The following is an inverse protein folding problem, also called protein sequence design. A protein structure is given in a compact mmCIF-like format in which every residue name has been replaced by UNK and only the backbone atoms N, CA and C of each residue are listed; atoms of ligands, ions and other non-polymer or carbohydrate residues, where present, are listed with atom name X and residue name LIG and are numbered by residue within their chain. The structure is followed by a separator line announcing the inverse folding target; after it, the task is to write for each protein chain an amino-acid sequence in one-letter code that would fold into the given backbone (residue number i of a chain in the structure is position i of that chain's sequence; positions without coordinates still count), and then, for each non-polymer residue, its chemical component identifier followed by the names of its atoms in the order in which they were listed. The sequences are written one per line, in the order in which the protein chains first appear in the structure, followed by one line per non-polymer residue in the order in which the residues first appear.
data_IF_610151910115
#
_entry.id   IF_610151910115
#
_cell.length_a   1.000
_cell.length_b   1.000
_cell.length_c   1.000
_cell.angle_alpha   90.00
_cell.angle_beta   90.00
_cell.angle_gamma   90.00
#
_symmetry.space_group_name_H-M   'P 1'
#
loop_
_entity.id
_entity.type
_entity.pdbx_description
1 polymer ?
#
# COMPACT_ATOMS: atom_id res chain seq x y z
N UNK A 1 -56.90 -47.56 -46.25
CA UNK A 1 -56.12 -48.26 -45.03
C UNK A 1 -55.25 -47.57 -44.27
N UNK A 2 -56.01 -47.21 -43.06
CA UNK A 2 -55.21 -45.52 -42.21
C UNK A 2 -55.15 -46.62 -40.59
N UNK A 3 -53.78 -46.69 -40.43
CA UNK A 3 -53.18 -47.26 -38.96
C UNK A 3 -52.82 -45.92 -38.47
N UNK A 4 -53.56 -45.73 -37.10
CA UNK A 4 -52.81 -45.11 -36.05
C UNK A 4 -52.02 -45.71 -34.96
N UNK A 5 -51.34 -44.84 -34.74
CA UNK A 5 -50.79 -45.04 -33.95
C UNK A 5 -50.91 -44.61 -32.49
N UNK A 6 -51.16 -44.62 -31.68
CA UNK A 6 -51.00 -44.24 -30.07
C UNK A 6 -50.00 -44.21 -29.62
N UNK A 7 -49.38 -42.90 -29.33
CA UNK A 7 -48.41 -43.01 -28.60
C UNK A 7 -48.23 -42.62 -27.19
N UNK A 8 -47.82 -43.50 -26.20
CA UNK A 8 -48.10 -42.91 -24.43
C UNK A 8 -47.12 -42.36 -24.08
N UNK A 9 -47.93 -40.84 -23.42
CA UNK A 9 -47.18 -39.99 -22.80
C UNK A 9 -46.54 -40.63 -21.25
N UNK A 10 -45.49 -40.75 -20.65
CA UNK A 10 -45.17 -41.32 -19.75
C UNK A 10 -44.45 -39.93 -19.60
N UNK A 11 -45.19 -39.51 -18.11
CA UNK A 11 -44.79 -38.43 -17.31
C UNK A 11 -44.08 -38.83 -16.28
N UNK A 12 -43.13 -38.49 -16.15
CA UNK A 12 -41.88 -38.73 -15.32
C UNK A 12 -42.36 -37.11 -13.86
N UNK A 13 -42.61 -37.77 -12.68
CA UNK A 13 -42.31 -36.53 -11.85
C UNK A 13 -41.54 -36.74 -11.59
N UNK A 14 -40.59 -35.53 -11.64
CA UNK A 14 -39.65 -35.10 -10.83
C UNK A 14 -39.59 -34.38 -9.30
N UNK A 15 -39.92 -34.98 -8.94
CA UNK A 15 -39.32 -34.43 -7.12
C UNK A 15 -38.29 -33.99 -7.02
N UNK A 16 -38.65 -32.76 -6.80
CA UNK A 16 -36.99 -31.61 -6.67
C UNK A 16 -37.62 -30.90 -5.27
N UNK A 17 -36.25 -32.00 -4.52
CA UNK A 17 -36.75 -31.89 -3.07
C UNK A 17 -35.90 -30.55 -2.98
N UNK A 18 -36.80 -29.66 -2.43
CA UNK A 18 -35.66 -27.75 -2.15
C UNK A 18 -35.51 -28.35 -0.66
N UNK A 19 -34.12 -28.21 -0.59
CA UNK A 19 -33.13 -27.95 0.47
C UNK A 19 -33.56 -26.59 0.91
N UNK A 20 -33.92 -26.42 1.27
CA UNK A 20 -34.26 -24.43 1.96
C UNK A 20 -32.81 -24.54 3.03
N UNK A 21 -31.93 -24.15 2.54
CA UNK A 21 -30.92 -23.89 2.87
C UNK A 21 -30.83 -22.04 3.21
N UNK A 22 -31.70 -22.06 4.58
CA UNK A 22 -31.55 -20.44 5.02
C UNK A 22 -30.23 -20.25 4.98
N UNK A 23 -29.80 -18.84 5.12
CA UNK A 23 -28.39 -18.43 5.13
C UNK A 23 -28.58 -18.16 6.72
N UNK A 24 -27.90 -18.96 7.34
CA UNK A 24 -27.85 -18.42 8.71
C UNK A 24 -26.80 -17.11 8.98
N UNK A 25 -28.34 -16.28 9.87
CA UNK A 25 -27.52 -14.84 9.76
C UNK A 25 -26.27 -14.97 10.74
N UNK A 26 -24.79 -14.88 10.31
CA UNK A 26 -23.95 -14.49 10.75
C UNK A 26 -24.08 -13.10 11.69
N UNK A 27 -24.35 -13.12 13.30
CA UNK A 27 -25.34 -12.29 14.31
C UNK A 27 -23.32 -11.44 13.90
N UNK A 28 -23.42 -10.17 12.94
CA UNK A 28 -22.78 -9.42 13.57
C UNK A 28 -22.21 -9.17 15.43
N UNK A 29 -21.82 -9.18 15.67
CA UNK A 29 -21.45 -8.74 17.35
C UNK A 29 -20.91 -7.61 17.22
N UNK A 30 -21.91 -6.62 17.36
CA UNK A 30 -21.25 -5.32 17.57
C UNK A 30 -19.83 -4.60 18.28
N UNK A 31 -19.01 -4.68 17.31
CA UNK A 31 -17.58 -4.51 18.03
C UNK A 31 -17.49 -2.77 18.67
N UNK A 32 -17.88 -2.77 20.20
CA UNK A 32 -18.11 -1.58 20.71
C UNK A 32 -16.81 -0.79 20.37
N UNK A 33 -16.33 0.34 19.33
CA UNK A 33 -15.73 1.35 19.42
C UNK A 33 -15.07 1.42 20.48
N UNK A 34 -13.57 1.26 21.16
CA UNK A 34 -12.87 1.57 22.10
C UNK A 34 -13.07 2.85 22.11
N UNK A 35 -13.71 2.99 23.67
CA UNK A 35 -14.34 4.85 24.04
C UNK A 35 -12.80 5.41 24.20
N UNK A 36 -12.38 6.37 23.31
CA UNK A 36 -11.21 7.03 23.44
C UNK A 36 -11.49 8.47 23.87
N UNK A 37 -10.35 9.38 24.83
CA UNK A 37 -11.35 9.86 25.05
C UNK A 37 -11.68 11.31 24.08
N UNK A 38 -12.59 11.78 23.82
CA UNK A 38 -13.02 12.89 22.61
C UNK A 38 -12.57 14.14 22.55
N UNK A 39 -10.97 14.33 23.24
CA UNK A 39 -10.19 15.04 23.47
C UNK A 39 -8.90 14.56 22.97
N UNK A 40 -8.79 13.40 23.14
CA UNK A 40 -7.17 12.91 22.87
C UNK A 40 -7.05 12.71 21.05
N UNK A 41 -6.25 13.68 20.40
CA UNK A 41 -6.01 13.83 19.08
C UNK A 41 -5.40 12.23 18.83
N UNK A 42 -6.14 11.56 18.00
CA UNK A 42 -6.09 10.27 17.04
C UNK A 42 -4.39 10.48 16.25
N UNK A 43 -3.64 9.58 16.03
CA UNK A 43 -2.66 9.48 15.25
C UNK A 43 -3.09 8.53 14.39
N UNK A 44 -3.03 8.71 12.69
CA UNK A 44 -2.93 8.23 11.73
C UNK A 44 -1.27 7.42 11.47
N UNK A 45 -1.16 6.27 11.31
CA UNK A 45 0.26 6.00 10.74
C UNK A 45 -0.31 5.45 9.82
N UNK A 46 0.87 5.81 8.25
CA UNK A 46 0.31 5.05 7.03
C UNK A 46 1.83 4.68 6.54
N UNK A 47 1.98 3.77 6.27
CA UNK A 47 3.09 3.11 5.49
C UNK A 47 2.93 2.24 4.15
N UNK A 48 4.02 2.76 3.14
CA UNK A 48 4.15 2.22 2.03
C UNK A 48 5.65 1.20 2.13
N UNK A 49 5.54 -0.49 1.55
CA UNK A 49 6.44 -0.65 1.52
C UNK A 49 6.50 -1.48 0.45
N UNK A 50 7.42 -1.93 -0.29
CA UNK A 50 7.92 -3.09 -1.39
C UNK A 50 8.24 -3.84 -0.92
N UNK A 51 7.71 -5.30 -0.93
CA UNK A 51 8.30 -6.41 -0.67
C UNK A 51 8.30 -6.95 -1.63
N UNK A 52 9.33 -7.01 -2.43
CA UNK A 52 9.54 -7.21 -3.63
C UNK A 52 9.46 -8.65 -3.75
N UNK A 53 8.41 -8.93 -4.95
CA UNK A 53 7.69 -10.50 -5.45
C UNK A 53 7.32 -10.98 -4.12
N UNK A 54 6.94 -10.79 -3.03
CA UNK A 54 6.21 -11.29 -1.92
C UNK A 54 5.12 -12.59 -2.52
N UNK A 55 5.45 -13.74 -2.68
CA UNK A 55 4.92 -14.42 -2.81
C UNK A 55 4.95 -15.64 -4.00
N UNK A 56 6.11 -14.99 -4.58
CA UNK A 56 7.03 -16.20 -5.51
C UNK A 56 7.93 -16.99 -4.96
N UNK A 57 8.36 -16.65 -3.83
CA UNK A 57 9.17 -17.39 -3.24
C UNK A 57 10.25 -17.12 -3.45
N UNK A 58 10.80 -16.03 -4.41
CA UNK A 58 12.23 -15.55 -4.58
C UNK A 58 13.36 -15.71 -3.44
N UNK A 59 12.17 -15.17 -2.31
CA UNK A 59 12.84 -14.48 -1.08
C UNK A 59 12.92 -15.46 0.45
N UNK A 60 12.57 -16.62 -0.54
CA UNK A 60 12.22 -17.58 0.48
C UNK A 60 10.85 -18.36 0.79
N UNK A 61 10.40 -19.53 1.45
CA UNK A 61 9.47 -19.84 1.81
C UNK A 61 8.11 -18.66 2.43
N UNK A 62 7.07 -18.67 1.60
CA UNK A 62 5.72 -17.94 2.18
C UNK A 62 5.67 -17.66 4.11
N UNK A 63 5.63 -18.82 4.05
CA UNK A 63 5.36 -18.82 5.71
C UNK A 63 6.26 -18.10 6.49
N UNK A 64 7.59 -18.28 6.03
CA UNK A 64 8.60 -17.50 6.36
C UNK A 64 8.78 -15.83 6.54
N UNK A 65 8.58 -15.67 5.15
CA UNK A 65 8.20 -14.51 4.51
C UNK A 65 7.27 -13.62 5.75
N UNK A 66 5.65 -14.13 5.79
CA UNK A 66 5.29 -14.05 6.75
C UNK A 66 4.99 -13.97 8.11
N UNK A 67 6.04 -14.83 8.50
CA UNK A 67 6.84 -14.33 10.00
C UNK A 67 7.67 -12.97 10.25
N UNK A 68 8.78 -12.51 8.98
CA UNK A 68 9.32 -11.29 9.48
C UNK A 68 8.21 -9.97 8.67
N UNK A 69 7.18 -10.49 7.76
CA UNK A 69 6.36 -9.07 7.83
C UNK A 69 5.60 -9.15 9.33
N UNK A 70 5.23 -9.94 9.83
CA UNK A 70 4.35 -10.04 11.14
C UNK A 70 5.50 -9.39 12.25
N UNK A 71 6.54 -9.51 12.03
CA UNK A 71 7.35 -8.80 13.06
C UNK A 71 7.78 -7.37 12.84
N UNK A 72 7.75 -6.85 11.55
CA UNK A 72 7.49 -5.71 11.29
C UNK A 72 6.25 -4.84 11.02
N UNK A 73 5.23 -5.49 10.85
CA UNK A 73 3.93 -5.08 11.11
C UNK A 73 3.46 -4.99 12.94
N UNK A 74 4.15 -5.58 13.76
CA UNK A 74 4.12 -5.82 14.65
C UNK A 74 4.73 -4.59 15.68
N UNK A 75 5.91 -4.04 14.95
CA UNK A 75 6.43 -3.15 15.13
C UNK A 75 6.46 -1.67 15.01
N UNK A 76 5.71 -1.80 13.77
CA UNK A 76 5.32 -0.04 12.88
C UNK A 76 3.80 0.55 13.55
N UNK A 77 3.07 -1.16 13.38
CA UNK A 77 1.50 -0.98 13.07
C UNK A 77 0.93 0.45 12.79
N UNK A 78 1.23 0.06 11.86
CA UNK A 78 0.25 1.23 10.62
C UNK A 78 -0.59 0.82 10.55
N UNK A 79 -2.07 2.18 10.36
CA UNK A 79 -3.16 2.25 10.00
C UNK A 79 -3.41 1.79 9.03
N UNK A 80 -2.67 2.79 7.77
CA UNK A 80 -2.94 2.28 6.38
C UNK A 80 -1.62 1.63 6.17
N UNK A 81 -1.32 0.82 5.56
CA UNK A 81 -0.41 0.02 4.43
C UNK A 81 -0.41 -0.19 3.52
N UNK A 82 0.22 0.01 2.64
CA UNK A 82 0.51 -0.37 0.96
C UNK A 82 1.58 -1.38 1.29
N UNK A 83 1.22 -2.34 0.39
CA UNK A 83 2.29 -3.56 0.08
C UNK A 83 2.35 -3.26 -1.55
N UNK A 84 3.32 -2.58 -2.24
CA UNK A 84 3.71 -2.95 -3.99
C UNK A 84 4.71 -4.00 -4.02
N UNK A 85 4.68 -4.57 -5.00
CA UNK A 85 5.23 -5.54 -6.16
C UNK A 85 5.20 -7.09 -4.94
N UNK A 86 3.93 -7.31 -4.72
CA UNK A 86 3.01 -8.15 -4.12
C UNK A 86 3.39 -9.62 -5.46
N UNK A 87 3.65 -10.60 -5.77
CA UNK A 87 3.68 -11.60 -6.66
C UNK A 87 1.89 -11.64 -6.99
N UNK A 88 1.13 -11.71 -7.91
CA UNK A 88 0.10 -11.62 -8.84
C UNK A 88 -0.03 -12.99 -9.09
N UNK A 89 -1.51 -13.25 -9.06
CA UNK A 89 -2.01 -14.77 -9.07
C UNK A 89 -1.72 -14.88 -11.35
N UNK A 90 -1.03 -15.61 -11.44
CA UNK A 90 -1.35 -15.87 -12.87
C UNK A 90 -2.14 -16.36 -13.41
N UNK A 91 -2.85 -15.70 -14.53
CA UNK A 91 -4.11 -16.05 -15.66
C UNK A 91 -4.49 -17.21 -15.39
N UNK A 92 -3.36 -17.95 -16.18
CA UNK A 92 -3.53 -19.64 -16.22
C UNK A 92 -3.81 -20.49 -15.14
N UNK A 93 -3.40 -19.68 -13.94
CA UNK A 93 -4.03 -20.19 -12.40
C UNK A 93 -5.57 -20.49 -12.06
N UNK A 94 -5.65 -18.99 -12.57
CA UNK A 94 -7.48 -18.41 -12.23
C UNK A 94 -7.85 -19.25 -13.45
N UNK A 95 -7.54 -19.36 -14.44
CA UNK A 95 -8.12 -20.35 -15.39
C UNK A 95 -8.41 -21.87 -15.21
N UNK A 96 -7.95 -22.25 -13.81
CA UNK A 96 -7.33 -23.35 -13.30
C UNK A 96 -8.47 -23.47 -12.01
N UNK A 97 -9.12 -22.35 -11.85
CA UNK A 97 -9.94 -21.92 -10.69
C UNK A 97 -9.19 -21.58 -9.31
N UNK A 98 -8.40 -21.23 -9.55
CA UNK A 98 -7.39 -20.67 -8.32
C UNK A 98 -8.02 -18.92 -8.52
N UNK A 99 -7.94 -19.02 -7.13
CA UNK A 99 -8.56 -17.23 -6.55
C UNK A 99 -7.89 -16.13 -7.37
N UNK A 100 -8.52 -15.13 -7.56
CA UNK A 100 -7.69 -14.21 -8.26
C UNK A 100 -6.98 -13.34 -6.67
N UNK A 101 -7.65 -13.02 -5.65
CA UNK A 101 -7.76 -12.85 -4.31
C UNK A 101 -6.38 -12.79 -4.10
N UNK A 102 -5.12 -13.80 -4.58
CA UNK A 102 -3.50 -14.26 -4.79
C UNK A 102 -3.70 -14.40 -3.03
N UNK A 103 -2.37 -13.61 -2.33
CA UNK A 103 -1.98 -13.38 -1.38
C UNK A 103 -2.62 -13.00 -0.69
N UNK A 104 -3.64 -11.93 -0.67
CA UNK A 104 -4.01 -10.92 -0.09
C UNK A 104 -4.34 -11.43 1.69
N UNK A 105 -4.97 -12.49 1.27
CA UNK A 105 -6.17 -13.52 1.99
C UNK A 105 -4.57 -14.13 3.41
N UNK A 106 -3.99 -14.69 2.24
CA UNK A 106 -2.49 -15.13 3.09
C UNK A 106 -1.90 -14.21 3.95
N UNK A 107 -1.26 -13.07 3.33
CA UNK A 107 -1.19 -11.71 3.51
C UNK A 107 -1.95 -11.28 5.37
N UNK A 108 -2.96 -11.02 5.11
CA UNK A 108 -4.03 -10.68 6.00
C UNK A 108 -4.04 -11.59 7.45
N UNK A 109 -4.09 -12.96 7.06
CA UNK A 109 -4.49 -13.86 8.34
C UNK A 109 -2.67 -13.81 8.28
N UNK A 110 -1.82 -14.68 7.90
CA UNK A 110 -0.52 -14.95 7.89
C UNK A 110 0.13 -14.25 8.80
N UNK A 111 0.35 -12.54 8.35
CA UNK A 111 1.14 -11.68 8.75
C UNK A 111 0.64 -10.44 9.95
N UNK A 112 -0.55 -9.95 9.00
CA UNK A 112 -1.01 -8.65 9.77
C UNK A 112 -1.85 -8.77 10.45
N UNK A 113 -3.21 -9.98 10.58
CA UNK A 113 -3.62 -10.01 11.98
C UNK A 113 -2.87 -11.06 12.89
N UNK A 114 -1.95 -12.10 12.33
CA UNK A 114 -1.22 -12.73 13.25
C UNK A 114 -0.32 -11.97 13.90
N UNK A 115 -0.35 -10.40 13.44
CA UNK A 115 0.75 -9.55 14.43
C UNK A 115 -0.14 -8.48 15.47
N UNK A 116 -1.25 -8.35 14.88
CA UNK A 116 -2.52 -7.44 16.00
C UNK A 116 -3.92 -8.35 15.36
N UNK A 117 -4.26 -8.96 16.34
CA UNK A 117 -5.48 -9.62 15.75
C UNK A 117 -6.50 -8.93 15.26
N UNK A 118 -7.57 -8.79 14.16
CA UNK A 118 -8.69 -8.84 13.98
C UNK A 118 -8.74 -7.36 13.54
N UNK A 119 -7.59 -6.93 13.64
CA UNK A 119 -7.24 -5.56 13.56
C UNK A 119 -7.49 -4.78 11.78
N UNK A 120 -7.03 -5.83 11.20
CA UNK A 120 -6.67 -5.28 9.46
C UNK A 120 -7.72 -5.76 8.91
N UNK A 121 -8.22 -5.28 7.34
CA UNK A 121 -8.88 -5.42 6.37
C UNK A 121 -8.02 -5.23 5.34
N UNK A 122 -8.22 -5.71 4.08
CA UNK A 122 -7.66 -5.18 2.90
C UNK A 122 -8.99 -4.52 1.87
N UNK A 123 -8.43 -3.73 1.26
CA UNK A 123 -9.55 -3.11 0.11
C UNK A 123 -9.27 -3.93 -1.09
N UNK A 124 -10.40 -4.32 -1.84
CA UNK A 124 -10.45 -4.85 -2.84
C UNK A 124 -9.87 -3.96 -4.38
N UNK A 125 -8.70 -5.09 -5.24
CA UNK A 125 -7.96 -4.44 -6.22
C UNK A 125 -7.63 -4.98 -7.45
N UNK A 126 -7.25 -4.33 -8.17
CA UNK A 126 -7.42 -5.08 -10.17
C UNK A 126 -5.86 -5.79 -10.25
N UNK A 127 -6.14 -6.41 -10.92
CA UNK A 127 -4.99 -6.62 -12.05
C UNK A 127 -5.19 -6.85 -13.55
N UNK A 128 -5.71 -5.53 -14.01
CA UNK A 128 -6.02 -5.19 -14.96
C UNK A 128 -5.05 -5.39 -16.43
N UNK A 129 -3.61 -4.60 -16.05
CA UNK A 129 -2.84 -4.54 -16.44
C UNK A 129 -2.09 -6.65 -16.91
N UNK A 130 -2.45 -7.40 -16.15
CA UNK A 130 -1.86 -8.34 -16.56
C UNK A 130 -0.65 -8.67 -16.10
N UNK A 131 0.04 -7.64 -15.48
CA UNK A 131 1.46 -8.12 -14.85
C UNK A 131 1.75 -9.07 -13.49
N UNK A 132 3.16 -9.14 -13.43
CA UNK A 132 3.30 -10.52 -12.15
C UNK A 132 3.24 -9.91 -10.75
N UNK A 133 3.11 -8.44 -10.65
CA UNK A 133 3.36 -7.29 -9.53
C UNK A 133 1.86 -6.74 -8.81
N UNK A 134 1.21 -7.14 -8.09
CA UNK A 134 0.22 -6.30 -7.80
C UNK A 134 0.10 -5.47 -6.29
N UNK A 135 -0.28 -4.31 -6.56
CA UNK A 135 -0.38 -3.28 -4.88
C UNK A 135 -1.48 -3.37 -4.53
N UNK A 136 -1.58 -3.97 -3.13
CA UNK A 136 -2.36 -4.16 -1.72
C UNK A 136 -2.26 -3.36 -0.98
N UNK A 137 -3.63 -2.47 -0.91
CA UNK A 137 -4.35 -1.57 0.76
C UNK A 137 -4.55 -2.16 1.70
N UNK A 138 -4.20 -2.77 2.21
CA UNK A 138 -4.64 -2.60 4.17
C UNK A 138 -4.66 -1.60 4.93
N UNK A 139 -6.20 -1.61 5.66
CA UNK A 139 -6.10 -0.66 6.20
C UNK A 139 -6.65 -1.05 8.02
N UNK A 140 -6.58 -0.07 9.23
CA UNK A 140 -7.08 -0.53 10.36
C UNK A 140 -8.21 -0.30 10.08
N UNK A 141 -9.37 -1.35 10.74
CA UNK A 141 -10.99 -1.84 10.61
C UNK A 141 -11.50 -1.19 11.64
N UNK A 142 -10.78 -0.59 12.55
CA UNK A 142 -11.68 -0.25 13.91
C UNK A 142 -11.15 1.64 13.72
N UNK A 143 -10.56 2.22 12.86
CA UNK A 143 -10.47 3.53 12.84
C UNK A 143 -10.77 4.01 11.56
N UNK A 144 -10.59 2.75 10.31
CA UNK A 144 -11.63 3.56 8.82
C UNK A 144 -12.02 2.14 8.55
N UNK A 145 -13.29 2.77 7.40
CA UNK A 145 -14.17 1.87 6.87
C UNK A 145 -13.67 2.37 4.85
N UNK A 146 -14.15 1.37 4.25
CA UNK A 146 -13.77 1.43 3.16
C UNK A 146 -15.07 1.70 2.29
N UNK A 147 -15.20 2.55 1.23
CA UNK A 147 -15.70 3.30 0.84
C UNK A 147 -16.05 2.85 -0.86
N UNK A 148 -14.95 3.20 -1.42
CA UNK A 148 -14.71 2.47 -2.89
C UNK A 148 -13.63 2.93 -3.14
N UNK A 149 -13.18 1.69 -4.71
CA UNK A 149 -11.82 2.05 -5.16
C UNK A 149 -12.42 2.54 -6.59
N UNK A 150 -11.10 2.91 -7.47
CA UNK A 150 -10.73 3.14 -8.88
C UNK A 150 -9.70 3.24 -9.18
N UNK A 151 -9.40 2.13 -10.38
CA UNK A 151 -7.94 1.89 -11.29
C UNK A 151 -8.02 3.54 -12.04
N UNK A 152 -6.99 4.01 -11.52
CA UNK A 152 -6.85 5.06 -12.47
C UNK A 152 -5.66 5.48 -13.37
N UNK A 153 -4.78 4.07 -13.47
CA UNK A 153 -3.53 3.96 -14.67
C UNK A 153 -3.66 2.23 -14.48
N UNK A 154 -3.99 1.46 -15.88
CA UNK A 154 -3.15 0.37 -16.01
C UNK A 154 -2.14 -0.10 -17.37
N UNK A 155 -1.21 0.12 -16.30
CA UNK A 155 -0.09 -0.04 -17.60
C UNK A 155 0.66 -1.39 -17.43
N UNK A 156 1.92 -0.75 -17.02
CA UNK A 156 2.77 -1.68 -16.26
C UNK A 156 2.38 -2.45 -15.09
N UNK A 157 1.84 -1.54 -14.42
CA UNK A 157 0.93 -2.06 -13.23
C UNK A 157 0.08 -1.43 -12.89
N UNK A 158 -1.32 -1.99 -11.93
CA UNK A 158 -2.40 -1.09 -11.73
C UNK A 158 -2.28 -0.09 -10.83
N UNK A 159 -2.75 1.40 -10.94
CA UNK A 159 -2.49 2.27 -10.11
C UNK A 159 -3.46 2.51 -9.82
N UNK A 160 -4.22 1.78 -8.56
CA UNK A 160 -5.71 2.11 -7.46
C UNK A 160 -5.48 3.11 -6.56
N UNK A 161 -6.70 3.83 -6.86
CA UNK A 161 -6.99 4.85 -5.59
C UNK A 161 -8.39 4.38 -4.70
N UNK A 162 -8.00 4.44 -3.59
CA UNK A 162 -9.10 3.85 -2.73
C UNK A 162 -9.47 5.04 -1.81
N UNK A 163 -10.59 4.98 -1.64
CA UNK A 163 -11.39 6.29 -0.83
C UNK A 163 -12.15 5.53 0.38
N UNK A 164 -11.13 5.43 1.60
CA UNK A 164 -11.37 5.27 3.44
C UNK A 164 -12.19 6.71 3.56
N UNK A 165 -13.22 5.99 5.24
CA UNK A 165 -13.41 7.50 5.84
C UNK A 165 -12.93 6.97 7.36
N UNK A 166 -12.88 7.70 7.72
CA UNK A 166 -12.72 7.33 9.10
C UNK A 166 -13.92 7.15 10.49
N UNK A 167 -13.98 5.85 11.17
CA UNK A 167 -14.66 5.63 12.35
C UNK A 167 -14.91 6.87 12.97
N UNK A 168 -15.34 8.22 13.05
CA UNK A 168 -15.57 9.12 14.18
C UNK A 168 -17.08 8.63 15.32
N UNK A 169 -16.49 8.65 16.52
CA UNK A 169 -17.42 7.91 17.26
C UNK A 169 -18.71 8.83 17.11
N UNK A 170 -19.16 10.34 16.34
CA UNK A 170 -20.17 10.93 16.06
C UNK A 170 -20.46 10.98 14.49
N UNK A 171 -19.69 9.70 14.18
CA UNK A 171 -20.45 9.59 12.59
C UNK A 171 -21.76 9.26 12.70
N UNK A 172 -22.66 8.67 13.33
CA UNK A 172 -23.68 8.13 13.36
C UNK A 172 -25.03 9.08 14.25
N UNK A 173 -24.39 10.01 14.50
CA UNK A 173 -24.77 11.33 14.51
C UNK A 173 -24.69 12.60 14.08
N UNK A 174 -23.85 12.82 13.20
CA UNK A 174 -23.73 13.16 12.04
C UNK A 174 -24.00 13.49 10.53
N UNK A 175 -23.51 12.57 10.88
CA UNK A 175 -23.34 11.60 9.07
C UNK A 175 -22.49 12.30 8.07
N UNK A 176 -22.00 12.63 9.02
CA UNK A 176 -21.05 13.78 8.21
C UNK A 176 -19.31 12.57 8.50
N UNK A 177 -19.33 12.57 7.15
CA UNK A 177 -17.59 11.97 6.74
C UNK A 177 -16.65 12.26 6.38
N UNK A 178 -15.27 12.40 6.75
CA UNK A 178 -14.20 12.67 6.66
C UNK A 178 -13.43 11.41 5.65
N UNK A 179 -13.10 11.70 4.42
CA UNK A 179 -12.80 10.86 3.78
C UNK A 179 -11.13 11.20 3.31
N UNK A 180 -10.54 9.79 3.60
CA UNK A 180 -8.99 10.21 2.82
C UNK A 180 -9.25 9.24 1.54
N UNK A 181 -8.40 9.71 0.35
CA UNK A 181 -8.09 9.21 -0.96
C UNK A 181 -6.67 8.90 -0.55
N UNK A 182 -6.45 7.37 -0.97
CA UNK A 182 -4.89 6.43 -0.62
C UNK A 182 -4.70 6.13 -2.23
N UNK A 183 -3.54 6.48 -3.18
CA UNK A 183 -3.28 6.16 -4.38
C UNK A 183 -1.97 5.76 -3.79
N UNK A 184 -2.18 4.44 -4.46
CA UNK A 184 -0.65 3.38 -4.37
C UNK A 184 -0.63 3.00 -5.32
N UNK A 185 1.07 3.13 -5.94
CA UNK A 185 1.62 2.77 -6.92
C UNK A 185 3.06 2.21 -7.25
N UNK A 186 3.32 1.19 -8.19
CA UNK A 186 4.75 0.88 -8.39
C UNK A 186 4.48 1.47 -9.73
N UNK A 187 5.82 1.86 -9.92
CA UNK A 187 6.03 2.42 -11.31
C UNK A 187 7.40 1.46 -12.28
N UNK A 188 7.77 1.63 -13.57
CA UNK A 188 8.82 1.02 -14.08
C UNK A 188 9.95 1.25 -13.28
N UNK A 189 10.26 -0.09 -13.21
CA UNK A 189 12.20 0.16 -12.41
C UNK A 189 13.08 0.19 -13.51
N UNK A 190 14.66 -0.03 -12.80
CA UNK A 190 15.31 0.27 -13.82
C UNK A 190 15.85 1.09 -14.92
N UNK A 191 16.50 1.50 -15.85
CA UNK A 191 16.64 2.37 -16.54
C UNK A 191 16.07 3.08 -18.07
N UNK A 192 14.88 3.24 -17.26
CA UNK A 192 13.44 3.27 -18.25
C UNK A 192 12.87 4.42 -17.50
N UNK A 193 13.33 5.48 -17.30
CA UNK A 193 12.86 6.86 -16.78
C UNK A 193 11.49 7.39 -17.63
N UNK A 194 11.80 6.92 -19.19
CA UNK A 194 10.35 7.31 -20.20
C UNK A 194 8.65 6.65 -19.59
N UNK A 195 9.31 5.79 -18.65
CA UNK A 195 8.08 4.53 -18.57
C UNK A 195 7.67 5.56 -17.65
N UNK A 196 8.35 5.28 -16.31
CA UNK A 196 7.78 5.78 -15.09
C UNK A 196 7.37 7.37 -15.43
N UNK A 197 7.79 8.26 -15.94
CA UNK A 197 7.87 9.60 -15.97
C UNK A 197 6.15 9.46 -16.61
N UNK A 198 5.95 8.89 -18.04
CA UNK A 198 4.85 8.17 -18.28
C UNK A 198 3.67 7.97 -17.71
N UNK A 199 3.49 6.98 -16.42
CA UNK A 199 2.87 6.65 -15.34
C UNK A 199 2.64 7.57 -14.74
N UNK A 200 3.08 7.91 -14.13
CA UNK A 200 3.50 9.28 -13.00
C UNK A 200 2.40 10.36 -13.39
N UNK A 201 2.79 11.13 -15.35
CA UNK A 201 2.38 12.23 -15.69
C UNK A 201 0.59 11.35 -15.84
N UNK A 202 0.54 10.36 -16.77
CA UNK A 202 -0.80 9.71 -16.41
C UNK A 202 -2.01 9.78 -15.46
N UNK A 203 -1.29 9.45 -14.01
CA UNK A 203 -1.88 9.46 -12.79
C UNK A 203 -1.90 10.95 -12.81
N UNK A 204 -1.48 11.70 -12.95
CA UNK A 204 -1.92 12.96 -12.43
C UNK A 204 -3.23 13.65 -12.98
N UNK A 205 -2.74 13.43 -14.55
CA UNK A 205 -3.69 14.24 -15.84
C UNK A 205 -4.75 13.29 -15.25
N UNK A 206 -5.17 11.98 -14.46
CA UNK A 206 -6.20 11.19 -14.32
C UNK A 206 -6.88 11.75 -13.07
N UNK A 207 -6.00 12.27 -12.32
CA UNK A 207 -6.21 12.67 -11.08
C UNK A 207 -7.20 14.15 -11.15
N UNK A 208 -6.23 14.70 -11.93
CA UNK A 208 -6.83 16.44 -11.97
C UNK A 208 -8.55 16.31 -13.18
N UNK A 209 -8.55 15.36 -14.09
CA UNK A 209 -9.45 15.07 -14.77
C UNK A 209 -10.57 14.91 -13.36
N UNK A 210 -10.25 13.93 -12.11
CA UNK A 210 -11.78 13.62 -11.42
C UNK A 210 -12.07 14.37 -10.34
N UNK A 211 -11.20 15.56 -10.03
CA UNK A 211 -11.02 16.24 -8.82
C UNK A 211 -10.95 17.77 -8.96
N UNK A 212 -11.82 18.81 -8.93
CA UNK A 212 -11.68 20.24 -9.36
C UNK A 212 -10.84 20.72 -8.58
N UNK A 213 -10.40 20.08 -7.53
CA UNK A 213 -9.41 20.41 -6.71
C UNK A 213 -8.82 19.15 -5.64
N UNK A 214 -7.43 19.17 -4.92
CA UNK A 214 -7.18 17.76 -4.19
C UNK A 214 -8.37 17.49 -2.79
N UNK A 215 -8.49 16.64 -2.92
CA UNK A 215 -9.48 16.30 -1.46
C UNK A 215 -8.10 15.90 -0.59
N UNK A 216 -8.42 15.47 0.88
CA UNK A 216 -7.60 15.15 1.39
C UNK A 216 -7.32 13.78 1.14
N UNK A 217 -5.68 13.96 0.15
CA UNK A 217 -5.28 12.59 -0.01
C UNK A 217 -3.92 12.31 -0.35
N UNK A 218 -3.58 11.24 -0.08
CA UNK A 218 -2.29 10.57 -0.32
C UNK A 218 -1.47 10.14 -1.51
N UNK A 219 -0.46 9.80 -2.05
CA UNK A 219 0.27 8.95 -3.06
C UNK A 219 1.49 8.44 -2.58
N UNK A 220 1.21 6.93 -2.39
CA UNK A 220 2.55 6.11 -1.90
C UNK A 220 2.51 5.14 -2.52
N UNK A 221 3.83 4.99 -2.58
CA UNK A 221 4.28 3.37 -3.41
C UNK A 221 6.29 3.44 -3.86
N UNK A 222 6.44 3.00 -4.42
CA UNK A 222 7.78 2.51 -5.30
C UNK A 222 7.55 2.76 -6.87
N UNK A 223 7.51 4.47 -6.36
CA UNK A 223 8.30 5.70 -7.69
C UNK A 223 9.25 5.18 -8.65
N UNK A 224 10.12 4.74 -8.13
CA UNK A 224 11.59 4.62 -8.98
C UNK A 224 12.12 5.78 -9.66
N UNK A 225 12.32 6.73 -9.10
CA UNK A 225 12.26 8.23 -9.45
C UNK A 225 14.15 8.07 -8.78
N UNK A 226 14.70 8.52 -9.62
CA UNK A 226 16.01 9.03 -9.09
C UNK A 226 16.57 10.50 -8.82
N UNK A 227 15.77 11.24 -8.94
CA UNK A 227 16.37 12.78 -8.82
C UNK A 227 14.61 13.68 -8.70
N UNK A 228 14.74 14.82 -8.29
CA UNK A 228 13.32 15.65 -8.54
C UNK A 228 13.00 16.36 -9.72
N UNK A 229 14.17 16.15 -10.88
CA UNK A 229 14.05 16.98 -11.91
C UNK A 229 13.68 15.52 -12.99
N UNK A 230 13.25 14.75 -13.14
CA UNK A 230 12.49 13.46 -13.64
C UNK A 230 11.19 14.41 -13.94
N UNK A 231 10.53 14.39 -14.60
CA UNK A 231 9.01 14.46 -15.50
C UNK A 231 8.03 14.03 -14.46
N UNK A 232 8.12 13.19 -14.25
CA UNK A 232 7.69 12.47 -13.04
C UNK A 232 6.94 12.76 -12.04
N UNK A 233 8.19 13.33 -11.03
CA UNK A 233 8.19 13.63 -10.06
C UNK A 233 7.51 15.32 -10.30
N UNK A 234 8.30 15.96 -10.93
CA UNK A 234 7.63 17.39 -11.44
C UNK A 234 6.13 17.08 -11.69
N UNK A 235 5.72 16.19 -12.44
CA UNK A 235 4.22 16.21 -12.20
C UNK A 235 3.76 16.20 -10.95
N UNK A 236 4.39 15.22 -10.42
CA UNK A 236 3.47 15.34 -8.73
C UNK A 236 3.32 16.95 -7.76
N UNK A 237 4.37 17.56 -8.03
CA UNK A 237 4.95 18.76 -7.08
C UNK A 237 5.03 19.80 -8.21
N UNK A 238 5.12 20.38 -9.41
CA UNK A 238 5.13 21.25 -9.60
C UNK A 238 3.64 21.71 -10.68
N UNK A 239 2.68 21.10 -10.97
CA UNK A 239 1.52 21.73 -11.50
C UNK A 239 1.25 23.16 -11.59
N UNK A 240 0.84 23.85 -12.71
CA UNK A 240 0.43 24.77 -13.18
C UNK A 240 -0.24 25.92 -11.79
N UNK A 241 -1.49 25.03 -11.53
CA UNK A 241 -2.70 25.67 -10.64
C UNK A 241 -2.09 24.68 -9.20
N UNK A 242 -1.87 25.59 -8.31
CA UNK A 242 -1.78 25.11 -7.07
C UNK A 242 -2.09 24.06 -6.29
N UNK A 243 -2.89 24.68 -6.14
CA UNK A 243 -4.09 23.34 -5.87
C UNK A 243 -3.90 21.81 -6.15
N UNK A 244 -3.60 21.57 -7.19
CA UNK A 244 -2.81 19.84 -7.34
C UNK A 244 -1.33 19.98 -7.63
N UNK A 245 -0.63 20.72 -6.62
CA UNK A 245 0.59 20.54 -6.29
C UNK A 245 0.85 19.88 -4.92
N UNK A 246 1.10 18.46 -4.86
CA UNK A 246 1.19 17.77 -3.56
C UNK A 246 2.72 18.06 -3.17
N UNK A 247 2.64 17.65 -1.88
CA UNK A 247 3.66 17.54 -1.02
C UNK A 247 4.89 16.72 -0.33
N UNK A 248 5.98 16.57 -1.22
CA UNK A 248 6.76 15.40 -0.70
C UNK A 248 7.58 16.34 0.87
N UNK A 249 6.96 15.67 1.80
CA UNK A 249 7.07 16.08 3.20
C UNK A 249 8.73 16.39 3.53
N UNK A 250 9.69 15.94 3.34
CA UNK A 250 10.81 16.18 3.48
C UNK A 250 11.30 17.31 3.31
N UNK A 251 11.15 17.48 1.83
CA UNK A 251 11.21 18.91 1.36
C UNK A 251 10.71 20.48 1.51
N UNK A 252 9.66 19.94 1.32
CA UNK A 252 8.24 20.89 1.27
C UNK A 252 8.20 21.65 2.54
N UNK A 253 7.93 21.08 3.67
CA UNK A 253 7.08 21.03 4.83
C UNK A 253 7.98 20.80 5.78
N UNK A 254 8.72 19.60 5.96
CA UNK A 254 10.14 19.04 7.29
C UNK A 254 11.33 20.28 7.01
N UNK A 255 11.69 20.69 5.28
CA UNK A 255 12.58 21.35 5.15
C UNK A 255 14.14 20.83 5.41
N UNK A 256 14.11 19.27 5.64
CA UNK A 256 15.50 18.71 6.20
C UNK A 256 16.17 17.85 4.78
N UNK A 257 15.51 18.24 3.56
CA UNK A 257 16.84 18.07 2.64
C UNK A 257 16.54 19.22 1.88
N UNK A 258 17.38 19.53 0.72
CA UNK A 258 17.47 20.69 -0.11
C UNK A 258 17.23 20.00 -1.14
N UNK A 259 15.89 21.16 -1.60
CA UNK A 259 15.88 20.72 -3.00
C UNK A 259 16.76 22.11 -4.24
N UNK A 260 16.64 21.64 -5.32
CA UNK A 260 16.34 20.18 -6.24
C UNK A 260 17.76 18.97 -5.64
N UNK A 261 16.82 17.80 -5.74
CA UNK A 261 17.94 16.82 -5.30
C UNK A 261 17.84 16.21 -6.35
N UNK A 262 19.42 14.84 -5.80
CA UNK A 262 19.62 14.25 -6.79
C UNK A 262 20.11 12.92 -5.84
N UNK A 263 19.37 12.02 -5.60
CA UNK A 263 19.91 10.94 -4.61
C UNK A 263 20.68 10.01 -4.97
N UNK A 264 19.82 9.55 -6.33
CA UNK A 264 21.43 8.78 -7.33
C UNK A 264 22.67 9.61 -7.50
N UNK A 265 23.19 10.47 -7.83
CA UNK A 265 24.46 11.10 -7.74
C UNK A 265 24.80 11.15 -6.50
N UNK A 266 24.33 11.78 -5.20
CA UNK A 266 24.61 12.29 -3.96
C UNK A 266 23.76 11.28 -2.87
N UNK A 267 23.58 10.07 -2.94
CA UNK A 267 23.05 9.26 -1.62
C UNK A 267 23.31 10.05 -0.59
N UNK A 268 24.95 9.97 0.15
CA UNK A 268 25.07 10.79 1.50
C UNK A 268 24.17 12.14 2.12
N UNK A 269 23.96 12.93 0.94
CA UNK A 269 22.97 13.96 1.41
C UNK A 269 21.36 13.57 1.85
N UNK A 270 21.09 12.33 1.34
CA UNK A 270 19.48 12.09 1.65
C UNK A 270 19.70 10.70 2.95
N UNK A 271 20.81 10.38 3.44
CA UNK A 271 21.06 9.10 3.55
C UNK A 271 19.88 8.42 4.77
N UNK A 272 19.17 9.04 5.25
CA UNK A 272 18.00 8.91 6.57
C UNK A 272 16.96 8.68 5.66
N UNK A 273 16.82 9.50 4.35
CA UNK A 273 15.40 8.89 3.17
C UNK A 273 15.93 7.74 2.70
N UNK A 274 17.04 7.13 2.41
CA UNK A 274 17.22 6.26 1.43
C UNK A 274 16.32 4.79 1.79
N UNK A 275 16.07 4.35 0.46
CA UNK A 275 14.94 3.37 0.54
C UNK A 275 15.81 1.61 0.45
N UNK A 276 16.60 1.68 -0.45
CA UNK A 276 17.06 0.70 -1.12
C UNK A 276 18.85 1.00 -1.27
N UNK A 277 19.47 -0.17 -0.91
CA UNK A 277 18.84 -1.16 -0.53
C UNK A 277 19.20 -1.63 1.33
N UNK A 278 18.67 -2.67 1.65
CA UNK A 278 18.93 -2.84 2.94
C UNK A 278 19.74 -4.02 3.12
N UNK A 279 20.29 -4.19 1.82
CA UNK A 279 21.18 -5.62 1.75
C UNK A 279 22.71 -4.79 0.89
N UNK A 280 23.64 -4.90 1.90
CA UNK A 280 24.93 -4.52 0.72
C UNK A 280 25.29 -5.34 0.26
N UNK A 281 25.58 -6.80 0.36
CA UNK A 281 25.48 -7.96 -0.78
C UNK A 281 24.21 -8.43 -1.11
N UNK A 282 24.00 -8.89 -2.51
CA UNK A 282 23.12 -9.81 -2.85
C UNK A 282 22.83 -11.06 -1.43
N UNK A 283 22.01 -11.30 -1.37
CA UNK A 283 21.23 -12.66 -0.17
C UNK A 283 21.48 -13.58 -1.41
N UNK A 284 22.41 -14.78 -0.76
CA UNK A 284 22.80 -16.06 -1.29
C UNK A 284 22.03 -17.15 -0.78
N UNK A 285 21.16 -18.04 -1.35
CA UNK A 285 21.56 -18.22 -2.67
C UNK A 285 20.19 -18.13 -3.98
N UNK A 286 19.30 -17.35 -3.03
CA UNK A 286 18.25 -16.61 -3.82
C UNK A 286 17.87 -15.61 -3.21
N UNK A 287 18.23 -14.16 -4.29
CA UNK A 287 18.03 -13.29 -3.85
C UNK A 287 17.24 -12.40 -5.21
N UNK A 288 15.94 -12.07 -5.16
CA UNK A 288 15.18 -11.63 -6.61
C UNK A 288 15.39 -9.92 -6.08
N UNK A 289 16.35 -9.67 -5.71
CA UNK A 289 16.02 -7.83 -5.10
C UNK A 289 17.74 -7.69 -5.70
N UNK A 290 17.82 -6.46 -4.76
CA UNK A 290 19.48 -6.15 -5.44
C UNK A 290 20.43 -5.59 -4.01
N UNK A 291 21.56 -5.95 -3.82
CA UNK A 291 22.98 -5.28 -2.91
C UNK A 291 22.94 -3.58 -3.42
N UNK A 292 24.04 -3.75 -2.51
CA UNK A 292 24.69 -2.49 -2.98
C UNK A 292 24.23 -1.11 -1.84
N UNK A 293 24.50 -1.67 -0.70
CA UNK A 293 23.45 -0.72 0.77
C UNK A 293 22.44 0.38 -0.03
N UNK A 294 22.05 1.28 1.08
CA UNK A 294 21.05 2.46 1.10
C UNK A 294 22.16 3.25 -0.08
N UNK A 295 21.15 3.21 -1.28
CA UNK A 295 21.74 4.35 -2.16
C UNK A 295 20.60 4.83 -3.20
N UNK A 296 19.43 4.61 -3.01
CA UNK A 296 18.33 5.02 -3.72
C UNK A 296 17.13 5.33 -2.96
N UNK A 297 16.52 6.48 -3.55
CA UNK A 297 15.27 6.88 -2.26
C UNK A 297 14.25 6.93 -3.18
N UNK A 298 13.49 5.38 -3.85
CA UNK A 298 12.60 5.43 -4.50
C UNK A 298 11.10 5.33 -4.33
N UNK A 299 11.17 5.17 -2.51
CA UNK A 299 9.83 4.80 -2.11
C UNK A 299 9.23 6.10 -1.40
N UNK A 300 8.29 6.68 -2.09
CA UNK A 300 7.58 8.07 -1.49
C UNK A 300 6.29 8.38 -0.72
N UNK A 301 6.03 9.11 0.22
CA UNK A 301 4.49 9.34 0.15
C UNK A 301 4.40 10.92 -0.16
N UNK A 302 4.13 10.88 -0.81
CA UNK A 302 3.69 12.37 -1.02
C UNK A 302 2.03 12.98 -0.48
N UNK A 303 1.60 13.83 -0.26
CA UNK A 303 0.74 14.63 0.58
C UNK A 303 -0.53 15.85 -0.25
N UNK A 304 -0.95 15.52 -0.21
CA UNK A 304 -2.04 16.79 -0.84
C UNK A 304 -1.79 18.51 -0.25
N UNK A 305 -2.47 20.04 -0.84
CA UNK A 305 -2.09 20.39 0.24
C UNK A 305 -2.99 20.89 1.26
N UNK A 306 -4.25 20.07 1.38
CA UNK A 306 -4.95 19.89 2.39
C UNK A 306 -4.56 19.36 3.59
N UNK A 307 -3.94 17.98 3.95
CA UNK A 307 -2.89 17.24 4.55
C UNK A 307 -2.09 18.27 5.17
N UNK A 308 -1.48 19.40 4.85
CA UNK A 308 -0.59 20.24 5.00
C UNK A 308 -1.02 21.08 5.85
N UNK A 309 -2.18 21.30 5.97
CA UNK A 309 -2.70 22.68 6.56
C UNK A 309 -3.06 21.90 8.16
N UNK A 310 -2.79 22.39 9.19
CA UNK A 310 -3.00 21.61 10.81
C UNK A 310 -4.14 21.74 11.16
N UNK A 311 -5.27 22.77 10.59
CA UNK A 311 -6.52 22.81 10.96
C UNK A 311 -7.78 21.90 9.86
N UNK A 312 -7.19 21.55 9.26
CA UNK A 312 -7.73 20.23 8.36
C UNK A 312 -8.01 19.07 9.41
N UNK A 313 -9.17 18.30 9.06
CA UNK A 313 -9.40 16.92 9.74
C UNK A 313 -8.42 16.10 9.80
N UNK A 314 -7.96 15.85 8.64
CA UNK A 314 -6.37 15.01 8.68
C UNK A 314 -5.26 15.81 8.49
N UNK A 315 -4.23 16.30 9.03
CA UNK A 315 -3.03 16.93 9.13
C UNK A 315 -2.09 16.23 9.14
N UNK A 316 -0.77 16.34 8.61
CA UNK A 316 0.41 15.78 8.36
C UNK A 316 0.53 16.41 9.76
N UNK A 317 1.81 15.13 10.79
CA UNK A 317 2.35 15.79 11.68
C UNK A 317 4.00 16.21 11.21
N UNK A 318 4.79 17.44 11.48
CA UNK A 318 5.78 17.41 11.02
C UNK A 318 6.81 16.79 11.64
N UNK A 319 7.63 16.17 10.60
CA UNK A 319 9.04 15.85 10.99
C UNK A 319 8.38 13.76 11.47
N UNK A 320 7.78 13.49 11.03
CA UNK A 320 7.26 11.77 11.31
C UNK A 320 7.20 11.12 9.95
N UNK A 321 7.50 11.76 9.07
CA UNK A 321 8.31 11.38 7.62
C UNK A 321 9.51 10.62 7.97
N UNK A 322 9.86 8.99 7.78
CA UNK A 322 10.92 8.43 8.06
C UNK A 322 11.30 7.08 7.23
N UNK A 323 11.73 6.69 7.39
CA UNK A 323 12.69 5.43 6.38
C UNK A 323 12.84 4.12 7.75
N UNK A 324 12.12 3.33 8.15
CA UNK A 324 11.84 2.48 9.34
C UNK A 324 13.13 1.45 9.07
N UNK A 325 14.14 1.61 9.77
CA UNK A 325 15.30 0.90 9.84
C UNK A 325 16.40 1.43 9.28
N UNK A 326 16.57 2.56 8.57
CA UNK A 326 17.31 3.23 8.11
C UNK A 326 17.88 4.57 9.10
N UNK A 327 18.98 4.13 9.82
CA UNK A 327 19.80 4.73 10.81
C UNK A 327 20.48 6.44 10.18
N UNK A 328 20.20 6.62 8.88
CA UNK A 328 21.28 7.35 8.26
C UNK A 328 22.61 7.05 8.05
N UNK A 329 23.16 6.22 8.55
CA UNK A 329 24.72 5.26 8.43
C UNK A 329 24.66 3.76 7.27
N UNK A 330 23.57 3.74 6.52
CA UNK A 330 23.32 2.59 5.84
C UNK A 330 24.24 2.50 4.01
N UNK A 331 24.90 3.53 3.90
CA UNK A 331 25.76 3.36 3.07
C UNK A 331 26.31 2.57 1.95
N UNK A 332 27.24 1.94 3.48
CA UNK A 332 28.15 0.78 3.08
C UNK A 332 27.80 -0.24 3.82
N UNK A 333 26.58 -0.57 4.41
CA UNK A 333 26.00 -1.43 5.54
C UNK A 333 24.92 -1.90 5.07
N UNK A 334 24.41 -3.29 5.52
CA UNK A 334 23.19 -3.73 5.53
C UNK A 334 22.27 -3.27 6.85
N UNK A 335 21.14 -3.21 6.67
CA UNK A 335 20.18 -2.76 7.81
C UNK A 335 20.65 -3.77 9.12
N UNK A 336 20.97 -5.13 9.20
CA UNK A 336 20.82 -5.53 10.45
C UNK A 336 22.65 -5.26 10.70
N UNK A 337 23.47 -5.04 9.80
CA UNK A 337 24.87 -4.31 10.46
C UNK A 337 24.74 -3.89 11.55
N UNK A 338 25.60 -4.11 12.41
CA UNK A 338 25.79 -3.41 14.00
C UNK A 338 26.56 -2.26 13.53
N UNK A 339 27.00 -1.05 14.41
CA UNK A 339 25.66 -0.77 15.10
C UNK A 339 24.43 0.11 14.41
N UNK A 340 23.22 -0.47 14.35
CA UNK A 340 22.30 0.20 14.04
C UNK A 340 21.15 0.29 15.10
N UNK A 341 20.61 1.31 15.70
CA UNK A 341 19.66 1.47 16.82
C UNK A 341 18.35 1.97 16.44
N UNK A 342 18.14 1.97 15.27
CA UNK A 342 16.59 2.93 14.56
C UNK A 342 15.18 1.66 15.05
N UNK A 343 16.00 0.93 14.69
CA UNK A 343 14.72 -0.27 15.31
C UNK A 343 15.65 -1.61 16.23
N UNK A 344 14.71 -1.98 16.89
CA UNK A 344 14.96 -3.52 17.13
C UNK A 344 15.75 -4.12 16.37
N UNK A 345 16.83 -5.37 16.87
CA UNK A 345 17.72 -5.71 16.33
C UNK A 345 16.94 -6.86 15.50
N UNK A 346 15.40 -7.83 16.28
CA UNK A 346 14.61 -8.65 15.40
C UNK A 346 13.72 -7.99 14.26
N UNK A 347 13.75 -6.76 14.29
CA UNK A 347 12.92 -5.78 13.44
C UNK A 347 14.12 -5.54 12.21
N UNK A 348 15.28 -5.47 12.09
CA UNK A 348 16.64 -5.42 11.59
C UNK A 348 16.71 -6.50 10.53
N UNK A 349 16.57 -7.66 11.36
CA UNK A 349 16.76 -8.66 11.00
C UNK A 349 15.69 -8.95 10.16
N UNK A 350 14.42 -9.16 10.18
CA UNK A 350 13.20 -9.24 9.52
C UNK A 350 13.34 -8.20 8.34
N UNK A 351 13.60 -7.05 8.37
CA UNK A 351 13.80 -5.87 7.12
C UNK A 351 15.33 -6.52 6.41
N UNK A 352 16.29 -7.13 6.58
CA UNK A 352 16.67 -7.73 5.69
C UNK A 352 16.29 -8.74 5.04
N UNK A 353 15.43 -9.63 5.83
CA UNK A 353 15.08 -10.90 4.81
C UNK A 353 13.78 -10.73 4.37
N UNK A 354 13.21 -9.76 4.33
CA UNK A 354 11.67 -9.69 3.66
C UNK A 354 11.72 -9.08 2.38
N UNK A 355 12.76 -8.24 2.52
CA UNK A 355 13.63 -6.89 1.46
C UNK A 355 14.12 -6.47 1.12
N UNK A 356 15.08 -6.11 0.01
CA UNK A 356 16.10 -5.27 -0.29
C UNK A 356 15.46 -3.78 -0.55
N UNK A 357 14.30 -3.37 0.08
CA UNK A 357 13.54 -2.20 0.46
C UNK A 357 13.28 -1.91 1.84
N UNK A 358 13.40 -0.61 2.16
CA UNK A 358 12.84 -0.13 3.42
C UNK A 358 11.18 0.32 3.62
N UNK A 359 10.80 0.06 4.63
CA UNK A 359 9.18 0.89 4.41
C UNK A 359 9.44 2.00 4.86
N UNK A 360 8.35 2.90 4.06
CA UNK A 360 8.77 4.36 4.52
C UNK A 360 7.02 4.47 5.43
N UNK A 361 7.43 5.82 6.23
CA UNK A 361 6.21 5.93 6.96
C UNK A 361 6.40 7.32 7.28
N UNK A 362 4.51 7.86 7.72
CA UNK A 362 4.50 9.07 8.02
C UNK A 362 3.18 8.81 9.21
N UNK A 363 3.00 10.01 9.84
CA UNK A 363 1.79 10.52 11.06
C UNK A 363 1.28 11.36 10.43
N UNK A 364 -0.36 11.11 9.95
CA UNK A 364 -1.60 12.12 10.32
C UNK A 364 -1.82 11.84 11.53
N UNK A 365 -2.24 13.82 12.26
CA UNK A 365 -3.19 13.94 13.03
C UNK A 365 -4.44 13.70 12.42
N UNK A 366 -5.52 13.57 13.68
CA UNK A 366 -7.14 13.79 12.96
C UNK A 366 -7.28 14.91 14.59
N UNK A 367 -8.39 15.54 13.93
CA UNK A 367 -8.82 16.79 14.23
C UNK A 367 -10.06 16.51 14.33
N UNK A 368 -11.42 15.85 15.35
CA UNK A 368 -12.61 15.85 14.94
C UNK A 368 -13.13 17.47 15.27
#
# INVERSE_FOLDING_TARGET
MTFLRARSLLLFFLLISQCDASPTKVEEVPVEPAQTDPRQKDIIKVMSYNVLKYGDECQGPNATMHSYLKTIIGYAEPDILGLVKVEAIPQSEIDKGQSPIGFADSILIGALNAAKPGRYAYCPFTNAARDKDECLLFYNKHKFGFASFSTMVSDISDINMYKLYYLDLNLAKTHDTSFLYVVLLHTASGDVPDDRNRQVTELMNTIIKYFPALPNMIIMGDFNLRKTNEDGYQAIISNAEKNYRFFDPPFAIDKKVSYPANWDKHPEQYSSYLTTSTRKKWKEPNDCGTGGAAKGWYDHIFIAPKLADKNNFYHYIPSSYHTIGNDGNRLDASVNDLPNKSAPSKVLEALYQMSNKYPVMLELGVSP
#
